data_IF_939248586957
#
_entry.id   IF_939248586957
#
_cell.length_a   1.000
_cell.length_b   1.000
_cell.length_c   1.000
_cell.angle_alpha   90.00
_cell.angle_beta   90.00
_cell.angle_gamma   90.00
#
_symmetry.space_group_name_H-M   'P 1'
#
loop_
_entity.id
_entity.type
_entity.pdbx_description
1 polymer ?
#
# COMPACT_ATOMS: atom_id res chain seq x y z
N UNK A 1 -20.59 -3.41 -58.87
CA UNK A 1 -20.80 -4.35 -57.93
C UNK A 1 -19.90 -4.13 -56.27
N UNK A 2 -20.42 -2.89 -55.84
CA UNK A 2 -19.32 -2.51 -54.52
C UNK A 2 -18.90 -3.65 -53.98
N UNK A 3 -18.01 -3.83 -53.61
CA UNK A 3 -16.73 -5.38 -52.91
C UNK A 3 -17.57 -5.11 -51.16
N UNK A 4 -18.51 -5.84 -51.04
CA UNK A 4 -19.14 -6.35 -49.77
C UNK A 4 -18.65 -7.26 -49.09
N UNK A 5 -16.99 -7.42 -49.64
CA UNK A 5 -15.62 -8.32 -48.78
C UNK A 5 -15.54 -7.46 -47.96
N UNK A 6 -15.29 -6.07 -48.10
CA UNK A 6 -14.01 -5.75 -47.32
C UNK A 6 -14.42 -5.04 -45.66
N UNK A 7 -16.26 -4.86 -45.48
CA UNK A 7 -16.46 -4.17 -44.69
C UNK A 7 -16.62 -5.80 -43.73
N UNK A 8 -17.17 -6.46 -44.48
CA UNK A 8 -17.11 -8.06 -43.69
C UNK A 8 -16.19 -8.75 -42.92
N UNK A 9 -14.22 -8.01 -44.05
CA UNK A 9 -13.00 -8.52 -43.43
C UNK A 9 -12.84 -7.51 -42.20
N UNK A 10 -13.09 -6.31 -42.20
CA UNK A 10 -13.14 -5.46 -41.07
C UNK A 10 -13.91 -6.28 -39.56
N UNK A 11 -14.85 -6.15 -39.85
CA UNK A 11 -16.05 -6.75 -38.77
C UNK A 11 -15.17 -8.42 -38.27
N UNK A 12 -14.54 -8.93 -39.02
CA UNK A 12 -14.29 -10.29 -38.85
C UNK A 12 -12.63 -9.92 -37.84
N UNK A 13 -12.02 -9.54 -38.39
CA UNK A 13 -10.45 -8.41 -37.70
C UNK A 13 -10.81 -8.08 -36.21
N UNK A 14 -12.00 -6.80 -35.94
CA UNK A 14 -12.56 -6.53 -35.14
C UNK A 14 -13.08 -7.56 -33.95
N UNK A 15 -13.80 -8.83 -34.51
CA UNK A 15 -13.70 -9.62 -34.19
C UNK A 15 -12.45 -10.27 -33.29
N UNK A 16 -11.71 -10.86 -34.07
CA UNK A 16 -10.44 -11.45 -33.77
C UNK A 16 -10.13 -10.79 -32.48
N UNK A 17 -9.30 -9.11 -32.67
CA UNK A 17 -8.95 -8.44 -32.09
C UNK A 17 -9.89 -8.47 -30.39
N UNK A 18 -11.23 -8.62 -30.01
CA UNK A 18 -11.93 -7.95 -29.19
C UNK A 18 -11.72 -9.39 -28.37
N UNK A 19 -11.46 -10.53 -29.30
CA UNK A 19 -11.48 -11.96 -28.67
C UNK A 19 -10.05 -12.24 -28.09
N UNK A 20 -9.77 -11.63 -28.54
CA UNK A 20 -7.89 -11.51 -27.75
C UNK A 20 -8.11 -10.92 -26.81
N UNK A 21 -8.51 -9.44 -26.73
CA UNK A 21 -8.49 -8.66 -25.44
C UNK A 21 -9.18 -8.95 -24.51
N UNK A 22 -9.84 -9.70 -24.97
CA UNK A 22 -10.96 -10.12 -24.05
C UNK A 22 -10.80 -11.53 -23.09
N UNK A 23 -10.10 -12.61 -23.48
CA UNK A 23 -9.31 -13.24 -23.16
C UNK A 23 -8.08 -13.14 -22.54
N UNK A 24 -7.23 -11.78 -23.24
CA UNK A 24 -5.50 -11.21 -22.40
C UNK A 24 -6.40 -10.66 -21.17
N UNK A 25 -7.61 -10.12 -20.77
CA UNK A 25 -8.34 -10.15 -19.18
C UNK A 25 -8.62 -10.63 -18.59
N UNK A 26 -9.73 -12.13 -18.70
CA UNK A 26 -9.81 -13.01 -18.20
C UNK A 26 -8.15 -13.86 -17.72
N UNK A 27 -7.05 -14.22 -18.13
CA UNK A 27 -5.79 -14.19 -18.13
C UNK A 27 -4.81 -13.47 -17.40
N UNK A 28 -5.29 -11.99 -16.72
CA UNK A 28 -4.65 -11.21 -15.98
C UNK A 28 -4.43 -12.23 -14.73
N UNK A 29 -2.96 -12.63 -15.20
CA UNK A 29 -2.26 -12.90 -13.90
C UNK A 29 -1.59 -11.59 -13.22
N UNK A 30 -2.58 -10.99 -12.05
CA UNK A 30 -1.76 -10.09 -11.21
C UNK A 30 -1.16 -11.35 -10.61
N UNK A 31 0.73 -10.25 -11.27
CA UNK A 31 2.15 -10.17 -10.59
C UNK A 31 1.72 -10.17 -8.97
N UNK A 32 1.28 -11.07 -8.39
CA UNK A 32 1.49 -11.20 -7.09
C UNK A 32 2.58 -11.83 -6.80
N UNK A 33 4.06 -10.36 -6.15
CA UNK A 33 5.09 -10.78 -6.27
C UNK A 33 4.76 -12.01 -4.68
N UNK A 34 6.35 -12.54 -4.56
CA UNK A 34 5.64 -14.26 -3.97
C UNK A 34 6.07 -13.14 -2.26
N UNK A 35 4.99 -13.33 -1.83
CA UNK A 35 4.64 -12.61 -0.60
C UNK A 35 5.54 -13.19 0.61
N UNK A 36 5.97 -14.42 0.55
CA UNK A 36 5.95 -15.72 1.55
C UNK A 36 7.61 -15.53 1.38
N UNK A 37 8.53 -14.68 0.54
CA UNK A 37 9.81 -14.18 0.90
C UNK A 37 10.26 -13.29 2.31
N UNK A 38 10.24 -13.40 3.40
CA UNK A 38 10.81 -12.90 4.61
C UNK A 38 12.17 -12.30 3.80
N UNK A 39 11.74 -10.98 3.64
CA UNK A 39 12.63 -9.88 3.05
C UNK A 39 12.80 -8.75 4.99
N UNK A 40 14.03 -8.32 4.49
CA UNK A 40 14.76 -7.54 5.90
C UNK A 40 13.70 -6.09 4.84
N UNK A 41 13.85 -5.47 5.73
CA UNK A 41 13.48 -3.74 5.48
C UNK A 41 14.69 -3.18 5.33
N UNK A 42 13.90 -2.60 4.23
CA UNK A 42 15.20 -1.21 3.03
C UNK A 42 15.44 -0.26 4.31
N UNK A 43 16.67 -0.47 4.17
CA UNK A 43 17.97 0.79 4.52
C UNK A 43 17.37 2.34 4.35
N UNK A 44 16.79 2.87 4.70
CA UNK A 44 16.53 4.63 4.43
C UNK A 44 16.99 5.90 5.34
N UNK A 45 16.81 6.87 4.81
CA UNK A 45 16.90 7.89 5.26
C UNK A 45 15.59 9.42 5.35
N UNK A 46 15.69 9.97 5.80
CA UNK A 46 14.12 10.19 5.65
C UNK A 46 13.48 11.65 6.60
N UNK A 47 12.58 12.32 6.81
CA UNK A 47 12.44 13.24 8.14
C UNK A 47 11.10 12.64 8.48
N UNK A 48 11.11 12.79 9.86
CA UNK A 48 10.02 12.86 11.09
C UNK A 48 8.47 13.74 10.23
N UNK A 49 7.32 13.22 10.22
CA UNK A 49 6.70 14.39 9.99
C UNK A 49 6.03 15.65 10.28
N UNK A 50 6.35 15.53 11.42
CA UNK A 50 5.92 16.53 12.72
C UNK A 50 6.98 17.83 12.72
N UNK A 51 8.29 16.55 13.44
CA UNK A 51 9.27 17.55 13.84
C UNK A 51 10.42 17.74 12.59
N UNK A 52 9.96 17.31 11.57
CA UNK A 52 11.20 17.63 10.19
C UNK A 52 12.44 17.28 10.89
N UNK A 53 12.87 16.50 11.44
CA UNK A 53 14.12 15.76 12.35
C UNK A 53 14.41 14.49 11.21
N UNK A 54 15.24 14.76 10.47
CA UNK A 54 16.23 13.54 10.01
C UNK A 54 15.86 12.02 10.51
N UNK A 55 15.63 11.07 10.49
CA UNK A 55 15.56 9.59 10.78
C UNK A 55 15.96 8.26 9.54
N UNK A 56 16.50 7.60 10.23
CA UNK A 56 16.79 6.47 9.79
C UNK A 56 15.91 5.10 9.85
N UNK A 57 15.76 4.36 8.73
CA UNK A 57 14.94 3.28 9.37
C UNK A 57 15.49 2.72 10.52
N UNK A 58 16.58 2.19 10.84
CA UNK A 58 16.95 2.01 12.01
C UNK A 58 16.49 2.63 13.21
N UNK A 59 16.30 3.64 13.21
CA UNK A 59 15.49 3.99 14.62
C UNK A 59 14.20 4.14 14.96
N UNK A 60 13.37 3.56 13.37
CA UNK A 60 12.11 3.87 13.55
C UNK A 60 11.22 2.45 14.14
N UNK A 61 12.39 1.44 13.38
CA UNK A 61 11.90 -0.21 13.58
C UNK A 61 12.89 -1.01 14.84
N UNK A 62 12.33 -1.34 16.19
CA UNK A 62 12.76 -1.77 16.96
C UNK A 62 12.68 -3.43 16.65
N UNK A 63 13.65 -4.27 17.04
CA UNK A 63 13.64 -6.06 17.04
C UNK A 63 12.76 -6.68 17.74
N UNK A 64 12.78 -6.53 18.57
CA UNK A 64 11.52 -6.84 19.58
C UNK A 64 9.64 -6.44 19.85
N UNK A 65 9.75 -5.17 18.79
CA UNK A 65 8.40 -5.17 18.80
C UNK A 65 7.96 -5.32 17.33
N UNK A 66 6.66 -5.61 17.24
CA UNK A 66 5.65 -5.69 15.98
C UNK A 66 5.33 -4.10 15.42
N UNK A 67 5.20 -4.02 14.05
CA UNK A 67 4.32 -2.92 13.55
C UNK A 67 4.37 -3.60 12.50
N UNK A 68 2.82 -2.12 11.91
CA UNK A 68 2.06 -2.48 10.63
C UNK A 68 2.66 -0.87 10.36
N UNK A 69 3.35 -0.84 9.26
CA UNK A 69 3.48 -0.24 8.10
C UNK A 69 2.55 0.27 7.35
N UNK A 70 2.03 1.64 7.15
CA UNK A 70 0.91 1.72 6.42
C UNK A 70 1.46 2.81 5.33
N UNK A 71 1.23 2.83 3.83
CA UNK A 71 1.32 3.89 3.26
C UNK A 71 0.32 4.14 2.55
N UNK A 72 0.13 5.34 2.90
CA UNK A 72 -1.19 6.56 2.85
C UNK A 72 -1.02 7.96 2.23
N UNK A 73 -1.54 8.52 1.75
CA UNK A 73 -1.96 10.06 1.34
C UNK A 73 -3.30 10.46 1.67
N UNK A 74 -2.86 12.14 1.92
CA UNK A 74 -4.24 12.60 1.76
C UNK A 74 -5.60 12.22 0.54
N UNK A 75 -4.44 12.71 -0.68
CA UNK A 75 -5.56 12.64 -1.77
C UNK A 75 -6.29 10.79 -1.76
N UNK A 76 -5.67 9.92 -1.26
CA UNK A 76 -5.92 8.41 -1.71
C UNK A 76 -7.70 8.06 -0.88
N UNK A 77 -8.39 8.07 -1.74
CA UNK A 77 -9.60 8.00 -1.46
C UNK A 77 -9.79 6.15 -0.76
N UNK A 78 -9.05 5.28 -1.00
CA UNK A 78 -9.31 4.26 -0.12
C UNK A 78 -8.09 4.02 1.01
N UNK A 79 -8.05 5.31 1.04
CA UNK A 79 -6.93 5.42 2.65
C UNK A 79 -7.67 5.92 3.45
N UNK A 80 -8.39 6.65 2.99
CA UNK A 80 -9.96 7.69 3.71
C UNK A 80 -10.79 6.35 4.35
N UNK A 81 -10.80 5.71 3.47
CA UNK A 81 -12.21 4.59 3.77
C UNK A 81 -11.55 3.18 5.10
N UNK A 82 -10.08 3.28 5.17
CA UNK A 82 -9.92 2.28 5.96
C UNK A 82 -9.56 3.14 7.13
N UNK A 83 -9.40 4.13 7.02
CA UNK A 83 -8.56 5.17 8.06
C UNK A 83 -9.25 4.90 9.76
N UNK A 84 -10.65 4.42 9.90
CA UNK A 84 -11.94 4.57 10.87
C UNK A 84 -11.11 2.59 11.52
N UNK A 85 -10.47 2.12 10.73
CA UNK A 85 -10.38 0.97 10.88
C UNK A 85 -8.92 0.60 11.75
N UNK A 86 -7.90 1.30 11.22
CA UNK A 86 -6.87 1.70 11.84
C UNK A 86 -6.64 2.28 12.92
N UNK A 87 -7.74 3.43 13.33
CA UNK A 87 -8.15 4.22 14.60
C UNK A 87 -8.22 3.56 15.96
N UNK A 88 -9.39 2.40 15.16
CA UNK A 88 -9.77 1.04 16.35
C UNK A 88 -9.04 0.07 16.41
N UNK A 89 -7.46 -0.36 15.35
CA UNK A 89 -6.59 -1.09 15.38
C UNK A 89 -5.66 -0.52 17.14
N UNK A 90 -5.45 0.62 16.92
CA UNK A 90 -4.29 1.67 17.60
C UNK A 90 -4.91 1.49 19.37
N UNK A 91 -6.37 1.27 18.91
CA UNK A 91 -6.81 1.35 20.74
C UNK A 91 -6.45 0.19 21.49
N UNK A 92 -6.20 -1.22 20.41
CA UNK A 92 -6.05 -2.11 20.88
C UNK A 92 -4.46 -3.01 21.24
N UNK A 93 -3.90 -1.36 21.12
CA UNK A 93 -2.29 -1.38 21.60
C UNK A 93 -1.06 -2.59 21.21
N UNK A 94 -1.77 -4.06 20.03
CA UNK A 94 -0.82 -5.09 20.15
C UNK A 94 0.58 -4.71 19.26
N UNK A 95 0.07 -4.03 18.44
CA UNK A 95 1.12 -3.35 17.52
C UNK A 95 1.18 -2.43 17.36
N UNK A 96 2.31 -1.81 16.37
CA UNK A 96 2.93 -0.25 16.49
C UNK A 96 2.45 0.32 15.30
N UNK A 97 1.63 1.01 15.03
CA UNK A 97 1.14 1.27 13.59
C UNK A 97 2.27 2.60 13.40
N UNK A 98 2.60 2.76 11.94
CA UNK A 98 3.96 3.75 11.38
C UNK A 98 2.93 3.85 9.78
N UNK A 99 3.16 5.16 10.04
CA UNK A 99 2.74 5.50 8.74
C UNK A 99 3.85 6.16 7.71
N UNK A 100 3.47 5.69 6.42
CA UNK A 100 4.82 6.48 5.31
C UNK A 100 3.59 7.12 4.85
N UNK A 101 4.11 8.63 4.59
CA UNK A 101 3.18 9.65 3.97
C UNK A 101 3.52 9.74 2.24
N UNK A 102 3.09 9.54 1.59
CA UNK A 102 3.55 8.65 -0.36
C UNK A 102 2.84 9.90 -0.94
N UNK A 103 4.12 10.49 -1.41
CA UNK A 103 3.78 11.54 -2.50
C UNK A 103 2.61 12.75 -2.35
N UNK A 104 2.43 13.24 -0.85
CA UNK A 104 1.88 14.23 -0.91
C UNK A 104 2.39 15.85 -0.28
N UNK A 105 1.09 16.30 -0.51
CA UNK A 105 1.36 17.73 0.68
C UNK A 105 1.24 18.02 1.94
N UNK A 106 2.28 18.53 2.56
CA UNK A 106 2.35 18.05 3.92
C UNK A 106 1.16 18.40 5.00
N UNK A 107 0.59 20.16 4.21
CA UNK A 107 -1.01 20.54 4.87
C UNK A 107 -1.88 19.76 4.84
N UNK A 108 -2.22 18.89 3.60
CA UNK A 108 -2.84 18.26 3.10
C UNK A 108 -3.07 16.89 3.81
N UNK A 109 -1.76 16.48 4.03
CA UNK A 109 -2.02 15.31 5.25
C UNK A 109 -2.05 15.60 6.19
N UNK A 110 -1.19 16.95 6.68
CA UNK A 110 -1.91 17.30 8.28
C UNK A 110 -3.39 17.26 8.32
N UNK A 111 -4.01 18.50 7.68
CA UNK A 111 -5.63 18.55 7.56
C UNK A 111 -6.36 16.90 7.62
N UNK A 112 -5.77 16.00 6.22
CA UNK A 112 -6.12 14.66 6.89
C UNK A 112 -6.54 13.88 8.52
N UNK A 113 -5.12 14.33 8.78
CA UNK A 113 -5.05 13.29 10.36
C UNK A 113 -6.01 14.91 11.59
N UNK A 114 -5.83 15.66 11.26
CA UNK A 114 -6.97 16.80 11.99
C UNK A 114 -8.70 16.58 11.93
N UNK A 115 -9.05 15.69 10.66
CA UNK A 115 -10.28 15.71 10.30
C UNK A 115 -10.39 13.67 11.04
N UNK A 116 -9.84 12.98 11.12
CA UNK A 116 -9.86 11.81 10.42
C UNK A 116 -9.37 11.02 12.09
N UNK A 117 -7.98 12.24 12.76
CA UNK A 117 -7.47 11.42 13.72
C UNK A 117 -5.99 10.79 13.17
N UNK A 118 -4.73 10.75 14.51
CA UNK A 118 -4.28 10.05 14.00
C UNK A 118 -3.60 8.78 14.48
N UNK A 119 -3.63 7.46 13.81
CA UNK A 119 -3.50 6.26 14.26
C UNK A 119 -2.13 5.79 14.52
N UNK A 120 -1.32 6.83 14.11
CA UNK A 120 -0.02 6.59 13.82
C UNK A 120 1.12 7.17 15.31
N UNK A 121 2.49 6.00 15.56
CA UNK A 121 3.15 6.16 16.82
C UNK A 121 4.09 7.04 16.19
N UNK A 122 4.19 6.81 14.90
CA UNK A 122 5.24 7.61 13.79
C UNK A 122 4.77 8.02 12.39
N UNK A 123 5.18 9.15 11.65
CA UNK A 123 4.83 8.97 10.42
C UNK A 123 6.51 9.82 10.15
N UNK A 124 6.37 8.62 8.79
CA UNK A 124 7.72 9.42 8.21
C UNK A 124 7.66 9.66 6.41
N UNK A 125 8.07 10.56 5.98
CA UNK A 125 7.60 11.35 5.01
C UNK A 125 8.44 10.90 3.25
N UNK A 126 7.45 10.19 2.11
CA UNK A 126 8.05 9.67 1.51
C UNK A 126 7.90 10.69 0.20
N UNK A 127 8.06 12.07 -0.42
CA UNK A 127 7.78 12.98 -1.41
C UNK A 127 7.59 12.66 -2.46
N UNK A 128 9.09 12.04 -2.64
CA UNK A 128 9.46 11.41 -4.37
C UNK A 128 8.56 9.91 -4.94
N UNK A 129 8.74 9.01 -3.55
CA UNK A 129 8.30 7.91 -3.86
C UNK A 129 9.17 6.56 -3.63
N UNK A 130 10.55 7.37 -3.22
CA UNK A 130 11.24 5.91 -3.65
C UNK A 130 11.52 4.89 -2.65
N UNK A 131 11.37 5.68 -1.34
CA UNK A 131 11.37 4.94 -0.56
C UNK A 131 10.02 4.04 -0.68
N UNK A 132 8.93 4.05 -0.66
CA UNK A 132 7.73 3.48 -1.10
C UNK A 132 8.37 2.21 -2.50
N UNK A 133 8.97 2.37 -3.47
CA UNK A 133 9.76 1.52 -4.39
C UNK A 133 10.55 0.80 -3.63
N UNK A 134 11.31 1.24 -2.97
CA UNK A 134 12.45 0.35 -2.26
C UNK A 134 11.72 -0.94 -1.14
N UNK A 135 10.44 -0.71 -0.53
CA UNK A 135 9.99 -1.67 0.13
C UNK A 135 8.96 -2.47 -0.94
N UNK A 136 9.12 -2.29 -2.17
CA UNK A 136 8.13 -2.85 -2.90
C UNK A 136 6.90 -2.57 -3.22
N UNK A 137 6.87 -1.28 -2.84
CA UNK A 137 5.12 -0.86 -2.80
C UNK A 137 4.83 -0.57 -3.96
N UNK A 138 3.48 -0.70 -4.61
CA UNK A 138 3.08 -0.52 -6.18
C UNK A 138 1.98 0.89 -5.65
N UNK A 139 1.64 0.76 -4.94
CA UNK A 139 0.29 2.23 -4.40
C UNK A 139 0.57 2.92 -2.96
N UNK A 140 -0.87 3.50 -3.53
CA UNK A 140 -1.60 3.54 -1.92
C UNK A 140 -3.37 2.87 -2.28
N UNK A 141 -3.74 2.48 -0.74
CA UNK A 141 -3.13 1.82 0.49
C UNK A 141 -2.25 0.69 0.38
N UNK A 142 -1.22 0.85 0.53
CA UNK A 142 -0.59 -0.59 1.10
C UNK A 142 -0.17 -1.01 2.55
N UNK A 143 -0.24 -1.88 3.16
CA UNK A 143 0.90 -2.33 4.71
C UNK A 143 1.75 -3.41 4.76
N UNK A 144 2.39 -3.20 5.64
CA UNK A 144 3.41 -4.27 6.13
C UNK A 144 3.47 -4.26 7.31
N UNK A 145 3.40 -5.94 7.46
CA UNK A 145 3.60 -6.34 8.85
C UNK A 145 5.35 -6.89 8.92
N UNK A 146 5.56 -6.48 10.09
CA UNK A 146 6.84 -6.24 10.32
C UNK A 146 7.21 -7.03 11.73
N UNK A 147 8.38 -7.89 12.22
CA UNK A 147 8.83 -8.33 13.04
C UNK A 147 10.04 -8.61 12.76
N UNK A 148 11.20 -8.50 14.07
CA UNK A 148 12.57 -8.58 13.92
C UNK A 148 13.20 -8.01 12.86
N UNK A 149 13.18 -7.06 12.36
CA UNK A 149 13.43 -6.33 11.16
C UNK A 149 12.89 -7.23 9.55
N UNK A 150 12.19 -8.39 9.91
CA UNK A 150 11.92 -8.98 8.50
C UNK A 150 10.33 -8.15 8.28
N UNK A 151 10.10 -8.56 7.02
CA UNK A 151 8.66 -7.84 6.34
C UNK A 151 8.26 -9.18 6.44
N UNK A 152 6.86 -9.72 7.25
CA UNK A 152 6.48 -11.32 7.72
C UNK A 152 4.93 -11.06 6.57
N UNK A 153 4.29 -10.23 6.33
CA UNK A 153 3.17 -10.24 5.00
C UNK A 153 3.24 -8.87 4.83
N UNK A 154 2.93 -8.68 3.09
CA UNK A 154 2.27 -7.52 2.56
C UNK A 154 0.78 -7.62 2.32
N UNK A 155 0.37 -6.60 2.42
CA UNK A 155 -1.21 -6.66 2.27
C UNK A 155 -1.29 -5.25 1.10
N UNK A 156 -1.82 -5.74 0.03
CA UNK A 156 -2.38 -4.99 -1.33
C UNK A 156 -3.68 -4.17 -1.49
N UNK A 157 -3.89 -3.23 -1.17
CA UNK A 157 -4.97 -2.09 -1.06
C UNK A 157 -5.45 -2.10 0.25
N UNK A 158 -6.79 -1.63 0.55
CA UNK A 158 -6.82 -0.90 1.99
C UNK A 158 -7.32 -2.15 2.73
N UNK A 159 -7.24 -2.25 4.28
CA UNK A 159 -7.50 -3.08 4.71
C UNK A 159 -8.84 -3.60 5.07
N UNK A 160 -8.99 -4.24 5.62
CA UNK A 160 -10.57 -4.84 6.11
C UNK A 160 -10.35 -5.51 7.41
N UNK A 161 -11.77 -5.81 7.82
CA UNK A 161 -12.13 -6.77 8.89
C UNK A 161 -11.30 -7.82 8.95
N UNK A 162 -11.57 -8.57 7.93
CA UNK A 162 -10.67 -10.17 7.25
C UNK A 162 -9.43 -10.15 7.53
N UNK A 163 -8.97 -8.89 6.97
CA UNK A 163 -7.09 -8.67 6.64
C UNK A 163 -6.81 -8.48 8.28
N UNK A 164 -7.40 -7.97 9.22
CA UNK A 164 -7.12 -7.77 10.66
C UNK A 164 -7.39 -8.34 11.73
N UNK A 165 -8.56 -9.23 11.33
CA UNK A 165 -8.26 -10.90 11.67
C UNK A 165 -7.02 -11.56 11.81
N UNK A 166 -6.63 -11.47 10.03
CA UNK A 166 -5.73 -12.16 9.82
C UNK A 166 -4.15 -11.57 10.33
N UNK A 167 -3.86 -10.59 10.47
CA UNK A 167 -2.70 -9.91 11.28
C UNK A 167 -3.19 -10.22 12.78
N UNK A 168 -4.50 -10.60 13.49
CA UNK A 168 -4.31 -10.73 14.91
C UNK A 168 -3.93 -12.33 15.45
N UNK A 169 -3.86 -12.68 13.97
CA UNK A 169 -3.41 -14.44 13.85
C UNK A 169 -2.18 -14.16 13.82
N UNK A 170 -1.76 -13.70 13.14
CA UNK A 170 -0.32 -14.32 13.03
C UNK A 170 0.87 -12.97 14.23
N UNK A 171 0.10 -12.65 15.04
CA UNK A 171 0.79 -11.73 16.08
C UNK A 171 0.58 -12.47 17.46
N UNK A 172 -0.10 -13.49 17.40
CA UNK A 172 -0.44 -14.20 18.40
C UNK A 172 1.23 -15.28 19.45
#
# INVERSE_FOLDING_TARGET
>A
MKNKIIPFSVIIIFGIIFFIFYKSLEDSKIYTPDVNTKKEIPVFNTKEFFSGENVKSSSIFNLDKIYLLIIWSSWCVPCRQEHPLLMNLNLENKLNIIGMNYKDNLKNAENFLKELGNPYKKIFIDLDGTIAIEWGAYGVPESFLIYNNEIIKKFIGPLNQKLIDEINLLIK
#
